data_IF_822110184634
#
_entry.id   IF_822110184634
#
_cell.length_a   1.000
_cell.length_b   1.000
_cell.length_c   1.000
_cell.angle_alpha   90.00
_cell.angle_beta   90.00
_cell.angle_gamma   90.00
#
_symmetry.space_group_name_H-M   'P 1'
#
loop_
_entity.id
_entity.type
_entity.pdbx_description
1 polymer ?
#
# COMPACT_ATOMS: atom_id res chain seq x y z
N UNK A 1 -21.24 -10.11 -19.06
CA UNK A 1 -20.67 -9.30 -17.71
C UNK A 1 -19.03 -8.87 -18.01
N UNK A 2 -17.99 -9.69 -18.42
CA UNK A 2 -16.86 -9.84 -18.32
C UNK A 2 -16.23 -8.94 -19.57
N UNK A 3 -16.77 -8.73 -20.26
CA UNK A 3 -16.30 -7.69 -21.42
C UNK A 3 -16.84 -6.24 -21.03
N UNK A 4 -18.13 -6.10 -20.76
CA UNK A 4 -18.20 -4.74 -20.00
C UNK A 4 -16.98 -4.38 -18.61
N UNK A 5 -16.77 -5.14 -17.85
CA UNK A 5 -16.18 -4.94 -16.84
C UNK A 5 -14.58 -4.37 -17.26
N UNK A 6 -14.12 -5.16 -18.39
CA UNK A 6 -12.94 -5.54 -18.77
C UNK A 6 -12.57 -4.11 -19.47
N UNK A 7 -13.85 -3.40 -20.29
CA UNK A 7 -13.96 -2.22 -21.02
C UNK A 7 -13.75 -0.95 -19.85
N UNK A 8 -14.79 -0.91 -18.67
CA UNK A 8 -14.50 -0.02 -17.56
C UNK A 8 -13.42 0.23 -16.95
N UNK A 9 -13.13 -0.93 -16.60
CA UNK A 9 -11.19 -1.06 -16.14
C UNK A 9 -10.48 -0.37 -16.74
N UNK A 10 -10.31 -0.78 -18.48
CA UNK A 10 -9.18 -0.48 -19.15
C UNK A 10 -9.36 0.95 -19.40
N UNK A 11 -11.06 1.84 -19.19
CA UNK A 11 -10.87 3.29 -19.20
C UNK A 11 -10.34 4.19 -18.37
N UNK A 12 -10.60 3.49 -17.14
CA UNK A 12 -9.87 3.91 -15.70
C UNK A 12 -8.27 3.37 -15.59
N UNK A 13 -7.64 2.42 -16.29
CA UNK A 13 -6.51 2.36 -16.30
C UNK A 13 -5.96 3.48 -17.44
N UNK A 14 -6.90 3.59 -18.09
CA UNK A 14 -6.07 4.39 -19.16
C UNK A 14 -5.97 6.43 -19.01
N UNK A 15 -7.21 6.93 -17.92
CA UNK A 15 -7.31 7.82 -17.25
C UNK A 15 -5.93 8.23 -16.16
N UNK A 16 -5.58 6.76 -15.30
CA UNK A 16 -4.13 6.65 -14.33
C UNK A 16 -3.07 6.93 -14.84
N UNK A 17 -3.12 6.04 -16.13
CA UNK A 17 -1.80 6.11 -16.71
C UNK A 17 -1.59 7.19 -17.72
N UNK A 18 -0.36 7.46 -17.85
CA UNK A 18 0.12 8.51 -19.21
C UNK A 18 0.34 7.41 -20.23
N UNK A 19 -0.25 8.08 -21.65
CA UNK A 19 0.14 6.95 -22.65
C UNK A 19 1.56 6.65 -23.09
N UNK A 20 1.46 5.27 -23.68
CA UNK A 20 3.33 5.43 -23.67
C UNK A 20 3.50 3.37 -23.83
N UNK A 21 4.86 2.90 -23.94
CA UNK A 21 5.14 1.95 -24.04
C UNK A 21 4.93 1.58 -21.80
N UNK A 22 4.84 0.13 -22.22
CA UNK A 22 4.63 -0.59 -20.78
C UNK A 22 6.27 -0.60 -20.33
N UNK A 23 6.74 -0.59 -18.67
CA UNK A 23 5.31 -0.29 -17.82
C UNK A 23 4.94 1.48 -17.85
N UNK A 24 3.84 1.52 -18.05
CA UNK A 24 3.22 2.82 -18.13
C UNK A 24 3.48 3.79 -17.14
N UNK A 25 3.62 5.09 -16.46
CA UNK A 25 4.01 6.30 -15.57
C UNK A 25 2.50 6.75 -15.14
N UNK A 26 2.28 6.22 -13.82
CA UNK A 26 0.66 6.65 -13.62
C UNK A 26 0.69 8.38 -13.41
N UNK A 27 -0.30 9.17 -14.07
CA UNK A 27 -0.30 10.39 -13.97
C UNK A 27 -0.27 10.79 -12.32
N UNK A 28 0.41 12.18 -12.27
CA UNK A 28 0.95 12.31 -11.36
C UNK A 28 0.73 14.24 -11.17
N UNK A 29 0.54 14.91 -9.84
CA UNK A 29 0.47 15.96 -9.92
C UNK A 29 1.70 16.68 -10.16
N UNK A 30 3.15 16.00 -10.30
CA UNK A 30 3.90 16.95 -10.72
C UNK A 30 4.59 16.77 -12.27
N UNK A 31 3.47 16.36 -12.92
CA UNK A 31 3.74 16.13 -14.33
C UNK A 31 4.75 15.04 -14.82
N UNK A 32 5.42 14.18 -14.14
CA UNK A 32 6.55 13.73 -14.52
C UNK A 32 6.22 12.78 -15.51
N UNK A 33 7.04 12.00 -16.18
CA UNK A 33 7.16 11.30 -17.69
C UNK A 33 7.59 10.27 -17.70
N UNK A 34 8.77 10.36 -16.74
CA UNK A 34 9.17 8.98 -16.76
C UNK A 34 9.18 8.35 -15.44
N UNK A 35 9.70 7.23 -14.82
CA UNK A 35 9.58 6.60 -13.65
C UNK A 35 10.55 6.72 -13.15
N UNK A 36 11.99 7.04 -13.63
CA UNK A 36 13.20 7.21 -12.90
C UNK A 36 12.67 8.71 -11.73
N UNK A 37 12.36 9.57 -12.51
CA UNK A 37 11.94 11.28 -11.88
C UNK A 37 10.59 11.00 -11.09
N UNK A 38 10.21 10.24 -11.45
CA UNK A 38 8.90 10.01 -10.81
C UNK A 38 9.02 9.52 -9.25
N UNK A 39 9.89 8.22 -9.45
CA UNK A 39 10.86 7.49 -8.12
C UNK A 39 11.54 8.74 -7.25
N UNK A 40 12.21 9.54 -8.23
CA UNK A 40 13.05 10.49 -7.45
C UNK A 40 12.38 10.95 -6.41
N UNK A 41 11.52 12.20 -6.98
CA UNK A 41 10.92 13.41 -6.55
C UNK A 41 9.84 12.46 -5.12
N UNK A 42 9.22 10.92 -5.97
CA UNK A 42 8.26 10.87 -4.73
C UNK A 42 9.04 10.43 -3.56
N UNK A 43 10.44 9.64 -3.67
CA UNK A 43 10.97 9.21 -2.21
C UNK A 43 11.24 10.59 -1.61
N UNK A 44 11.63 11.62 -2.44
CA UNK A 44 12.10 12.68 -1.48
C UNK A 44 10.79 13.54 -0.52
N UNK A 45 9.43 13.11 -1.49
CA UNK A 45 8.15 13.64 -0.71
C UNK A 45 7.64 12.83 0.54
N UNK A 46 8.14 11.30 0.46
CA UNK A 46 7.44 10.18 1.46
C UNK A 46 8.48 10.51 2.64
N UNK A 47 9.70 11.03 2.08
CA UNK A 47 10.52 10.92 3.68
C UNK A 47 10.57 12.83 3.69
N UNK A 48 10.38 13.97 3.70
CA UNK A 48 9.77 15.09 3.91
C UNK A 48 8.37 14.43 4.83
N UNK A 49 7.36 13.90 4.47
CA UNK A 49 6.17 13.48 5.17
C UNK A 49 6.52 12.68 6.09
N UNK A 50 7.52 11.70 6.06
CA UNK A 50 7.62 10.97 7.10
C UNK A 50 8.46 11.68 8.61
N UNK A 51 9.06 12.77 8.09
CA UNK A 51 9.67 14.38 9.43
C UNK A 51 8.53 14.73 9.55
N UNK A 52 7.63 15.05 9.33
CA UNK A 52 6.18 16.00 9.38
C UNK A 52 5.52 15.54 10.35
N UNK A 53 5.54 13.79 10.66
CA UNK A 53 5.24 12.80 11.86
C UNK A 53 4.13 12.13 11.11
N UNK A 54 3.40 11.00 11.76
CA UNK A 54 2.40 9.97 11.16
C UNK A 54 0.77 10.60 12.10
N UNK A 55 -0.32 10.62 10.84
CA UNK A 55 -1.35 11.07 10.68
C UNK A 55 -1.83 10.38 12.40
N UNK A 56 -2.77 10.93 12.56
CA UNK A 56 -3.59 9.98 14.32
C UNK A 56 -4.11 9.06 14.02
N UNK A 57 -5.17 9.38 12.75
CA UNK A 57 -5.65 8.35 12.00
C UNK A 57 -4.83 7.18 11.56
N UNK A 58 -3.43 7.38 11.19
CA UNK A 58 -2.52 5.97 10.43
C UNK A 58 -2.53 5.81 12.08
N UNK A 59 -2.01 6.22 13.33
CA UNK A 59 -1.95 6.05 14.68
C UNK A 59 -3.24 4.69 14.84
N UNK A 60 -4.03 4.80 14.43
CA UNK A 60 -5.08 4.10 15.25
C UNK A 60 -5.24 2.89 14.45
N UNK A 61 -4.35 2.23 13.30
CA UNK A 61 -3.88 1.06 12.89
C UNK A 61 -5.19 -0.01 12.62
N UNK A 62 -6.38 1.30 12.03
CA UNK A 62 -7.32 0.59 11.05
C UNK A 62 -7.45 0.52 9.44
N UNK A 63 -8.01 0.22 8.78
CA UNK A 63 -8.12 -0.06 7.10
C UNK A 63 -8.22 1.25 6.80
N UNK A 64 -8.60 2.55 7.40
CA UNK A 64 -8.50 3.48 7.25
C UNK A 64 -7.73 4.28 7.68
N UNK A 65 -7.21 4.24 8.23
CA UNK A 65 -5.51 4.44 9.19
C UNK A 65 -4.36 3.88 7.93
N UNK A 66 -4.41 2.73 7.49
CA UNK A 66 -3.83 2.40 6.22
C UNK A 66 -3.82 3.53 4.85
N UNK A 67 -5.13 3.52 4.76
CA UNK A 67 -5.50 4.52 3.39
C UNK A 67 -5.19 6.01 4.12
N UNK A 68 -5.08 6.56 5.05
CA UNK A 68 -5.19 7.88 5.56
C UNK A 68 -3.38 7.97 5.55
N UNK A 69 -2.80 7.11 5.73
CA UNK A 69 -1.33 6.85 5.83
C UNK A 69 -1.03 6.93 4.24
N UNK A 70 -1.45 6.40 3.42
CA UNK A 70 -0.84 6.21 2.08
C UNK A 70 -1.09 7.81 1.54
N UNK A 71 -2.44 8.40 2.13
CA UNK A 71 -2.67 9.71 1.67
C UNK A 71 -1.88 11.00 2.23
N UNK A 72 -1.09 10.70 3.33
CA UNK A 72 -0.48 11.31 3.80
C UNK A 72 1.23 11.18 3.16
N UNK A 73 1.61 10.47 2.59
CA UNK A 73 2.59 10.04 2.27
C UNK A 73 2.92 10.53 0.57
N UNK A 74 1.46 10.73 -0.11
CA UNK A 74 1.91 10.71 -1.70
C UNK A 74 0.84 11.39 -2.22
N UNK A 75 -0.08 12.48 -0.73
CA UNK A 75 -1.01 13.70 -1.79
C UNK A 75 -0.04 14.69 -2.34
N UNK A 76 0.96 14.82 -2.25
CA UNK A 76 1.76 15.71 -3.49
C UNK A 76 2.05 15.05 -4.35
N UNK A 77 2.13 13.77 -4.43
CA UNK A 77 2.38 13.24 -6.40
C UNK A 77 0.92 12.74 -7.00
N UNK A 78 -0.14 12.77 -5.95
CA UNK A 78 -1.24 11.89 -6.57
C UNK A 78 -2.68 12.52 -6.06
N UNK A 79 -3.44 12.70 -7.44
CA UNK A 79 -4.72 13.18 -6.78
C UNK A 79 -5.33 11.98 -5.73
N UNK A 80 -5.07 10.90 -7.04
CA UNK A 80 -5.74 9.69 -6.04
C UNK A 80 -5.01 9.19 -4.43
N UNK A 81 -4.25 9.67 -3.67
CA UNK A 81 -3.70 9.27 -2.59
C UNK A 81 -4.60 8.75 -1.36
N UNK A 82 -4.45 7.59 -0.87
CA UNK A 82 -5.61 7.63 -0.35
C UNK A 82 -6.53 6.48 -0.61
N UNK A 83 -7.06 6.93 -2.03
CA UNK A 83 -7.80 5.83 -2.97
C UNK A 83 -7.74 4.50 -2.95
N UNK A 84 -8.69 3.28 -3.18
CA UNK A 84 -8.44 2.35 -3.53
C UNK A 84 -8.32 1.85 -5.02
N UNK A 85 -7.83 1.16 -5.29
CA UNK A 85 -7.60 0.95 -7.33
C UNK A 85 -8.81 0.33 -7.68
N UNK A 86 -9.33 1.42 -8.53
CA UNK A 86 -10.70 0.87 -9.15
C UNK A 86 -10.59 0.02 -10.61
N UNK A 87 -9.56 -0.76 -10.67
CA UNK A 87 -9.11 -1.68 -11.65
C UNK A 87 -8.08 -2.71 -11.18
N UNK A 88 -8.36 -3.70 -11.97
CA UNK A 88 -7.06 -5.12 -11.86
C UNK A 88 -6.08 -4.84 -12.20
N UNK A 89 -5.06 -5.00 -11.36
CA UNK A 89 -3.33 -4.54 -11.72
C UNK A 89 -2.73 -6.57 -11.79
N UNK A 90 -2.04 -6.34 -12.84
CA UNK A 90 -0.98 -7.42 -12.43
C UNK A 90 0.14 -7.15 -12.89
N UNK A 91 1.03 -6.71 -11.85
CA UNK A 91 2.65 -5.87 -11.90
C UNK A 91 3.04 -7.61 -11.95
N UNK A 92 2.63 -8.73 -11.51
CA UNK A 92 3.21 -9.78 -11.55
C UNK A 92 2.40 -10.64 -12.00
N UNK A 93 2.70 -11.15 -13.56
CA UNK A 93 2.14 -12.07 -13.97
C UNK A 93 2.02 -13.46 -13.83
N UNK A 94 0.67 -13.78 -13.19
CA UNK A 94 0.64 -14.79 -12.38
C UNK A 94 0.30 -15.19 -10.78
N UNK A 95 0.34 -14.32 -10.36
CA UNK A 95 0.07 -14.21 -9.00
C UNK A 95 -1.35 -13.20 -8.94
N UNK A 96 -2.62 -13.91 -8.25
CA UNK A 96 -3.96 -13.40 -8.49
C UNK A 96 -4.09 -12.01 -7.17
N UNK A 97 -4.16 -11.00 -7.27
CA UNK A 97 -4.84 -10.16 -5.94
C UNK A 97 -6.19 -9.89 -6.23
N UNK A 98 -6.51 -9.22 -5.23
CA UNK A 98 -8.19 -9.30 -5.41
C UNK A 98 -8.95 -8.21 -6.33
N UNK A 99 -10.05 -8.96 -6.65
CA UNK A 99 -10.70 -7.52 -7.56
C UNK A 99 -10.97 -6.37 -6.94
N UNK A 100 -10.96 -5.46 -7.83
CA UNK A 100 -11.23 -4.10 -7.04
C UNK A 100 -12.50 -3.78 -6.15
N UNK A 101 -13.86 -4.71 -6.23
CA UNK A 101 -14.89 -4.63 -5.57
C UNK A 101 -14.60 -5.53 -4.72
N UNK A 102 -13.74 -6.15 -4.25
CA UNK A 102 -13.51 -7.06 -2.96
C UNK A 102 -12.76 -6.60 -1.75
N UNK A 103 -11.89 -5.25 -2.34
CA UNK A 103 -10.58 -4.65 -1.74
C UNK A 103 -10.79 -4.59 -0.70
N UNK A 104 -11.94 -3.76 -0.67
CA UNK A 104 -12.76 -2.99 1.05
C UNK A 104 -13.12 -3.83 1.93
N UNK A 105 -14.17 -4.73 1.40
CA UNK A 105 -14.65 -6.11 2.17
C UNK A 105 -14.13 -6.99 2.69
N UNK A 106 -12.99 -7.70 2.02
CA UNK A 106 -12.19 -8.49 2.43
C UNK A 106 -10.47 -7.61 4.05
N UNK A 107 -9.99 -6.23 3.45
CA UNK A 107 -9.48 -5.49 3.77
C UNK A 107 -10.18 -5.48 5.54
N UNK A 108 -11.60 -4.42 5.24
CA UNK A 108 -11.98 -4.61 6.32
C UNK A 108 -12.90 -5.75 7.40
N UNK A 109 -12.46 -6.90 6.74
CA UNK A 109 -12.58 -8.28 7.51
C UNK A 109 -11.10 -8.69 8.45
N UNK A 110 -10.18 -8.50 7.90
CA UNK A 110 -8.91 -8.63 8.16
C UNK A 110 -8.64 -7.43 9.46
N UNK A 111 -8.72 -6.66 9.50
CA UNK A 111 -8.37 -5.20 9.82
C UNK A 111 -9.28 -5.54 11.01
N UNK A 112 -10.64 -5.92 11.58
CA UNK A 112 -11.29 -6.54 12.25
C UNK A 112 -10.83 -7.79 12.65
N UNK A 113 -10.41 -8.69 12.38
CA UNK A 113 -9.76 -9.65 13.20
C UNK A 113 -8.11 -9.24 13.70
N UNK A 114 -7.52 -8.06 13.33
CA UNK A 114 -6.66 -7.36 13.89
C UNK A 114 -6.55 -7.09 15.33
N UNK A 115 -7.69 -5.63 15.15
CA UNK A 115 -8.35 -5.32 16.21
C UNK A 115 -8.69 -6.39 17.39
N UNK A 116 -9.71 -7.44 16.85
CA UNK A 116 -9.94 -8.53 17.94
C UNK A 116 -8.65 -9.35 18.77
N UNK A 117 -7.51 -9.11 18.19
CA UNK A 117 -6.41 -9.52 18.88
C UNK A 117 -5.67 -8.41 19.43
N UNK A 118 -6.17 -7.67 19.58
CA UNK A 118 -5.98 -6.83 20.44
C UNK A 118 -4.45 -6.13 19.82
N UNK A 119 -4.35 -5.64 18.96
CA UNK A 119 -3.63 -4.88 17.84
C UNK A 119 -2.21 -5.67 18.36
N UNK A 120 -2.24 -7.19 18.12
CA UNK A 120 -1.01 -7.96 18.38
C UNK A 120 0.09 -7.10 19.78
N UNK A 121 -0.90 -6.85 20.84
CA UNK A 121 0.04 -6.21 21.46
C UNK A 121 0.05 -7.10 22.61
N UNK A 122 1.33 -7.65 23.73
CA UNK A 122 1.46 -8.54 24.37
C UNK A 122 1.71 -9.60 23.80
N UNK A 123 2.44 -10.17 22.60
CA UNK A 123 2.50 -11.94 21.84
C UNK A 123 3.87 -11.40 22.35
N UNK A 124 4.29 -12.74 22.32
CA UNK A 124 5.86 -12.82 22.48
C UNK A 124 6.58 -12.40 20.73
N UNK A 125 8.00 -12.15 20.64
CA UNK A 125 8.37 -11.86 19.62
C UNK A 125 8.24 -12.57 18.36
N UNK A 126 8.52 -13.69 18.80
CA UNK A 126 8.10 -14.95 17.55
C UNK A 126 6.70 -15.16 16.69
N UNK A 127 5.85 -14.81 17.52
CA UNK A 127 4.29 -14.81 17.83
C UNK A 127 4.38 -13.13 17.02
N UNK A 128 4.68 -12.04 17.72
CA UNK A 128 4.32 -10.92 17.06
C UNK A 128 4.40 -11.16 15.23
N UNK A 129 6.03 -11.32 14.69
CA UNK A 129 6.03 -11.55 14.12
C UNK A 129 5.72 -12.25 12.80
N UNK A 130 5.24 -13.54 13.48
CA UNK A 130 4.05 -14.26 12.33
C UNK A 130 3.08 -13.68 11.87
N UNK A 131 2.31 -13.13 12.75
CA UNK A 131 0.95 -12.36 12.64
C UNK A 131 1.15 -10.83 12.50
N UNK A 132 1.94 -10.25 12.16
CA UNK A 132 2.79 -9.26 11.47
C UNK A 132 2.74 -9.38 10.35
N UNK A 133 3.76 -10.53 9.92
CA UNK A 133 3.78 -11.31 8.39
C UNK A 133 2.38 -11.60 7.83
N UNK A 134 1.40 -12.15 8.55
CA UNK A 134 0.47 -12.21 7.94
C UNK A 134 -0.09 -11.18 7.57
N UNK A 135 -0.57 -10.39 8.27
CA UNK A 135 -1.34 -9.30 8.49
C UNK A 135 -0.55 -8.50 7.01
N UNK A 136 0.16 -8.22 6.72
CA UNK A 136 1.02 -7.82 5.71
C UNK A 136 0.04 -8.74 4.20
N UNK A 137 0.71 -9.91 4.46
CA UNK A 137 0.62 -11.02 3.28
C UNK A 137 -0.97 -10.56 2.51
N UNK A 138 -1.51 -10.56 3.24
CA UNK A 138 -3.33 -10.03 3.00
C UNK A 138 -3.50 -8.80 2.53
N UNK A 139 -2.82 -7.46 3.21
CA UNK A 139 -2.99 -6.68 2.74
C UNK A 139 -1.95 -6.80 1.17
N UNK A 140 -0.89 -7.59 0.78
CA UNK A 140 -0.31 -7.38 0.04
C UNK A 140 -1.45 -8.10 -1.37
N UNK A 141 -1.77 -9.17 -0.77
CA UNK A 141 -2.82 -9.82 -1.98
C UNK A 141 -3.83 -9.07 -2.33
N UNK A 142 -4.36 -7.78 -1.20
CA UNK A 142 -5.75 -7.11 -1.54
C UNK A 142 -5.11 -6.13 -2.52
N UNK A 143 -3.70 -5.81 -2.36
CA UNK A 143 -3.07 -4.80 -3.26
C UNK A 143 -4.12 -3.43 -3.58
N UNK A 144 -4.44 -2.89 -2.28
CA UNK A 144 -5.68 -1.45 -2.02
C UNK A 144 -4.99 -0.71 -2.87
N UNK A 145 -3.91 -0.12 -3.61
CA UNK A 145 -3.47 0.89 -4.18
C UNK A 145 -3.08 1.26 -5.36
N UNK A 146 -2.90 2.00 -5.72
CA UNK A 146 -2.94 2.31 -7.28
C UNK A 146 -0.89 1.64 -7.37
N UNK A 147 -0.23 2.37 -6.71
CA UNK A 147 0.97 2.19 -6.63
C UNK A 147 1.57 2.19 -4.61
N UNK A 148 2.69 2.05 -4.62
CA UNK A 148 3.67 2.57 -3.75
C UNK A 148 2.95 1.32 -2.40
N UNK A 149 2.01 0.36 -2.63
CA UNK A 149 2.06 -0.27 -1.58
C UNK A 149 2.60 -1.23 -0.92
N UNK A 150 3.83 -1.17 -1.39
CA UNK A 150 5.11 -1.89 -0.16
C UNK A 150 5.77 -0.68 0.51
N UNK A 151 5.68 0.62 0.08
CA UNK A 151 6.08 1.57 1.20
C UNK A 151 5.23 1.67 1.65
N UNK A 152 3.47 1.71 2.19
CA UNK A 152 2.83 1.73 2.81
C UNK A 152 3.05 0.65 3.58
N UNK A 153 3.06 0.04 3.28
CA UNK A 153 3.36 -1.31 4.18
C UNK A 153 4.53 -1.60 5.04
N UNK A 154 5.65 -0.98 4.57
CA UNK A 154 6.63 -0.94 5.19
C UNK A 154 6.73 0.07 6.57
N UNK A 155 6.39 0.86 6.27
CA UNK A 155 5.88 2.19 7.65
C UNK A 155 4.57 1.69 8.66
N UNK A 156 3.54 0.82 8.00
CA UNK A 156 2.58 0.23 8.50
C UNK A 156 3.36 -0.62 9.41
N UNK A 157 4.25 -1.32 8.98
CA UNK A 157 4.84 -2.26 9.67
C UNK A 157 5.41 -1.77 11.10
N UNK A 158 6.15 -0.57 11.01
CA UNK A 158 6.48 -0.09 11.93
C UNK A 158 6.00 0.43 12.93
N UNK A 159 5.00 1.09 12.38
CA UNK A 159 3.36 1.43 13.64
C UNK A 159 2.98 0.44 14.17
N UNK A 160 2.65 -1.13 13.59
CA UNK A 160 2.03 -1.55 14.25
C UNK A 160 3.37 -2.48 15.44
N UNK A 161 4.64 -2.98 15.32
CA UNK A 161 5.85 -3.09 16.09
C UNK A 161 6.15 -1.40 17.19
N UNK A 162 6.04 -0.91 16.67
CA UNK A 162 6.05 0.31 17.95
C UNK A 162 4.69 0.02 18.82
N UNK A 163 3.56 0.09 18.15
CA UNK A 163 2.51 0.01 18.87
C UNK A 163 2.70 -1.18 19.54
N UNK A 164 2.91 -2.49 19.72
CA UNK A 164 3.21 -3.78 19.68
C UNK A 164 4.80 -3.61 21.27
N UNK A 165 5.20 -2.43 21.15
CA UNK A 165 6.46 -2.53 22.12
C UNK A 165 7.82 -3.20 21.52
N UNK A 166 7.87 -3.03 19.97
CA UNK A 166 8.45 -3.66 19.29
C UNK A 166 9.79 -2.74 18.28
N UNK A 167 10.73 -2.39 18.34
CA UNK A 167 11.39 -2.01 17.23
C UNK A 167 11.58 -3.10 15.78
N UNK A 168 11.43 -2.50 14.58
CA UNK A 168 11.90 -3.18 13.77
C UNK A 168 12.88 -2.37 13.04
N UNK A 169 13.73 -3.28 12.37
CA UNK A 169 14.78 -2.56 11.56
C UNK A 169 14.50 -3.12 10.03
N UNK A 170 14.61 -2.24 9.24
CA UNK A 170 14.12 -2.50 7.72
C UNK A 170 15.82 -1.57 7.08
N UNK A 171 16.41 -2.68 6.54
CA UNK A 171 17.49 -2.00 5.22
C UNK A 171 17.30 -1.81 4.01
N UNK A 172 18.17 -0.86 3.10
CA UNK A 172 18.06 -1.13 2.00
C UNK A 172 18.27 -2.48 1.36
N UNK A 173 19.21 -3.09 2.07
CA UNK A 173 19.63 -4.41 1.61
C UNK A 173 18.82 -5.30 1.27
N UNK A 174 17.26 -5.13 2.60
CA UNK A 174 16.67 -5.65 2.73
C UNK A 174 15.08 -5.80 1.16
N UNK A 175 15.76 -4.95 0.39
CA UNK A 175 14.56 -5.11 -0.39
C UNK A 175 14.40 -5.89 -1.18
N UNK A 176 15.49 -6.78 -1.83
CA UNK A 176 15.57 -8.18 -2.89
C UNK A 176 14.46 -9.14 -1.82
N UNK A 177 15.25 -9.32 -0.33
CA UNK A 177 14.35 -10.15 0.23
C UNK A 177 12.96 -10.20 0.68
N UNK A 178 12.50 -8.70 0.56
CA UNK A 178 10.95 -7.85 1.07
C UNK A 178 10.23 -8.22 -0.23
N UNK A 179 10.92 -8.52 -1.58
CA UNK A 179 10.19 -9.06 -2.58
C UNK A 179 9.97 -10.58 -3.25
N UNK A 180 10.80 -10.88 -2.43
CA UNK A 180 11.07 -13.07 -2.44
C UNK A 180 10.06 -13.22 -1.51
N UNK A 181 9.88 -12.92 -0.42
CA UNK A 181 8.72 -12.99 0.44
C UNK A 181 7.53 -13.50 0.33
#
# INVERSE_FOLDING_TARGET
>A
MSQLRDKAEREIYERIMYPGDEPRVPVNKLGLRTWKELEEVKNKIATRRLKVGIPDRARQLTYDGLKSLHHHLFQYAYSWAGQERAYTTGRNAGVPIATPENIRSYLEAEFKKFEAANQFKGLAPGQFAEKAAHLLNEINAAHPFIESNGRVQRVFLRLISENAGYEISLKASDKELWNEA
#
